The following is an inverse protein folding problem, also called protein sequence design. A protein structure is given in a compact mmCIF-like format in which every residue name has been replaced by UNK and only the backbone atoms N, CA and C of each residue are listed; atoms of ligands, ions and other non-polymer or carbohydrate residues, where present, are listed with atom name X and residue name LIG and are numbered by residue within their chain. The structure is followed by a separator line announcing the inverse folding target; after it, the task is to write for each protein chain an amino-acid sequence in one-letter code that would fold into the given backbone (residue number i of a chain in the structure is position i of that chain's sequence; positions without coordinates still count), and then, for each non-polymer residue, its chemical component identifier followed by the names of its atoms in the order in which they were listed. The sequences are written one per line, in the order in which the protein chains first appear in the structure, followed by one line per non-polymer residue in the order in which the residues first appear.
data_IF_127664474015
#
_entry.id   IF_127664474015
#
_cell.length_a   1.000
_cell.length_b   1.000
_cell.length_c   1.000
_cell.angle_alpha   90.00
_cell.angle_beta   90.00
_cell.angle_gamma   90.00
#
_symmetry.space_group_name_H-M   'P 1'
#
loop_
_entity.id
_entity.type
_entity.pdbx_description
1 polymer ?
#
# COMPACT_ATOMS: atom_id res chain seq x y z
N UNK A 1 14.89 -1.03 -2.29
CA UNK A 1 13.76 -1.89 -1.01
C UNK A 1 12.62 -1.41 -1.46
N UNK A 2 11.41 -2.23 -1.22
CA UNK A 2 10.13 -1.42 -1.65
C UNK A 2 9.49 -1.96 -0.74
N UNK A 3 8.58 -1.04 0.43
CA UNK A 3 7.54 -1.13 1.21
C UNK A 3 6.35 -1.15 0.57
N UNK A 4 5.51 -1.97 1.03
CA UNK A 4 3.61 -1.50 0.61
C UNK A 4 2.97 -2.02 1.63
N UNK A 5 2.13 -0.64 1.63
CA UNK A 5 1.11 -0.87 2.78
C UNK A 5 -0.05 -0.85 2.38
N UNK A 6 -1.17 -1.80 2.48
CA UNK A 6 -2.14 -1.44 2.20
C UNK A 6 -3.44 -0.49 3.23
N UNK A 7 -3.85 0.44 2.38
CA UNK A 7 -4.97 1.52 3.60
C UNK A 7 -6.55 0.96 2.59
N UNK A 8 -7.51 0.80 4.04
CA UNK A 8 -8.61 0.71 3.63
C UNK A 8 -9.02 1.98 3.80
N UNK A 9 -10.16 2.43 2.95
CA UNK A 9 -10.59 3.65 3.04
C UNK A 9 -12.20 3.36 3.00
N UNK A 10 -13.30 4.41 3.19
CA UNK A 10 -14.54 4.46 3.14
C UNK A 10 -15.48 6.08 3.16
N UNK A 11 -16.20 6.68 2.59
CA UNK A 11 -16.53 7.54 2.49
C UNK A 11 -17.54 7.99 3.27
N UNK A 12 -18.02 8.95 3.94
CA UNK A 12 -19.28 8.92 4.65
C UNK A 12 -20.49 9.13 3.60
N UNK A 13 -21.18 8.46 3.16
CA UNK A 13 -22.96 8.91 1.88
C UNK A 13 -23.73 9.75 2.71
N UNK A 14 -23.69 9.60 3.75
CA UNK A 14 -25.25 10.06 4.56
C UNK A 14 -25.43 9.61 5.90
N UNK A 15 -26.23 10.59 6.36
CA UNK A 15 -26.35 9.75 7.95
C UNK A 15 -27.07 11.31 8.73
N UNK A 16 -27.60 11.02 9.59
CA UNK A 16 -28.32 12.25 10.51
C UNK A 16 -28.13 11.67 12.29
N UNK A 17 -27.87 12.18 12.95
CA UNK A 17 -27.63 12.42 14.46
C UNK A 17 -27.24 11.20 15.04
N UNK A 18 -27.54 9.94 14.77
CA UNK A 18 -27.24 8.81 15.28
C UNK A 18 -26.88 7.96 14.50
N UNK A 19 -26.85 7.69 13.49
CA UNK A 19 -26.88 7.00 12.41
C UNK A 19 -26.12 7.12 11.34
N UNK A 20 -25.12 6.91 10.46
CA UNK A 20 -24.05 7.04 9.42
C UNK A 20 -24.09 5.81 8.63
N UNK A 21 -23.93 5.75 6.84
CA UNK A 21 -24.07 5.49 5.93
C UNK A 21 -22.72 6.13 5.74
N UNK A 22 -22.04 4.83 5.24
CA UNK A 22 -20.59 4.75 4.45
C UNK A 22 -20.61 4.25 3.29
N UNK A 23 -19.47 4.42 2.10
CA UNK A 23 -19.47 3.50 0.99
C UNK A 23 -18.87 2.12 1.63
N UNK A 24 -19.39 1.08 0.44
CA UNK A 24 -18.42 0.26 0.91
C UNK A 24 -16.68 1.00 0.94
N UNK A 25 -15.95 -0.38 1.86
CA UNK A 25 -14.76 -0.20 1.89
C UNK A 25 -14.08 -0.60 0.45
N UNK A 26 -13.30 0.65 0.20
CA UNK A 26 -12.36 0.56 -0.91
C UNK A 26 -10.67 0.28 -0.04
N UNK A 27 -9.98 -0.20 -1.16
CA UNK A 27 -8.54 -0.37 -0.60
C UNK A 27 -7.48 -0.05 -2.09
N UNK A 28 -6.58 0.80 -1.42
CA UNK A 28 -5.29 1.29 -2.16
C UNK A 28 -3.86 0.74 -1.36
N UNK A 29 -2.98 0.04 -2.48
CA UNK A 29 -1.52 0.34 -2.25
C UNK A 29 -0.59 0.90 -2.46
N UNK A 30 0.01 1.61 -1.32
CA UNK A 30 0.93 2.10 -0.98
C UNK A 30 2.66 1.97 -1.14
N UNK A 31 3.33 2.20 -1.65
CA UNK A 31 4.86 1.96 -1.98
C UNK A 31 5.81 2.93 -1.83
N UNK A 32 6.55 2.78 -0.78
CA UNK A 32 7.54 3.53 -0.08
C UNK A 32 8.80 3.06 -0.63
N UNK A 33 9.86 3.80 -0.96
CA UNK A 33 11.14 3.35 -0.98
C UNK A 33 11.70 4.47 -1.01
N UNK A 34 13.07 4.17 -0.73
CA UNK A 34 14.47 5.11 -0.40
C UNK A 34 14.98 5.44 -1.30
N UNK A 35 15.21 6.86 -1.66
CA UNK A 35 15.69 7.52 -2.56
C UNK A 35 16.67 8.59 -2.59
N UNK A 36 18.07 8.86 -2.34
CA UNK A 36 18.82 9.72 -1.53
C UNK A 36 18.66 9.97 0.00
N UNK A 37 18.47 8.53 0.92
CA UNK A 37 18.33 9.20 2.06
C UNK A 37 17.18 9.18 2.36
N UNK A 38 16.09 9.44 1.61
CA UNK A 38 14.59 9.98 1.83
C UNK A 38 13.74 9.10 1.44
N UNK A 39 12.80 9.28 1.91
CA UNK A 39 11.24 8.20 1.77
C UNK A 39 10.21 9.25 0.82
N UNK A 40 10.08 8.00 -0.58
CA UNK A 40 9.94 8.55 -1.58
C UNK A 40 8.55 7.60 -1.45
N UNK A 41 6.90 7.64 -1.66
CA UNK A 41 5.75 7.04 -2.02
C UNK A 41 5.01 7.67 -2.84
N UNK A 42 5.64 7.58 -4.23
CA UNK A 42 4.73 8.03 -5.81
C UNK A 42 4.58 7.32 -6.10
N UNK A 43 4.48 5.60 -5.93
CA UNK A 43 3.60 4.89 -6.11
C UNK A 43 2.27 4.25 -5.00
N UNK A 44 1.30 4.42 -6.20
CA UNK A 44 -0.34 4.24 -5.47
C UNK A 44 -1.12 3.30 -6.32
N UNK A 45 -1.33 2.65 -6.52
CA UNK A 45 -2.35 1.26 -7.28
C UNK A 45 -3.82 1.46 -6.22
N UNK A 46 -5.05 1.55 -6.91
CA UNK A 46 -6.42 1.40 -6.60
C UNK A 46 -7.05 0.95 -7.77
N UNK A 47 -8.44 0.10 -7.34
CA UNK A 47 -9.31 0.18 -8.05
C UNK A 47 -8.80 -0.82 -9.28
N UNK A 48 -8.56 -0.79 -10.47
CA UNK A 48 -8.57 -1.92 -11.56
C UNK A 48 -7.09 -2.06 -11.58
N UNK A 49 -5.91 -0.84 -11.90
CA UNK A 49 -4.81 -0.80 -11.44
C UNK A 49 -4.03 -1.92 -10.45
N UNK A 50 -5.30 -1.68 -9.19
CA UNK A 50 -4.69 -2.81 -8.21
C UNK A 50 -4.73 -4.22 -8.27
N UNK A 51 -5.72 -4.47 -8.77
CA UNK A 51 -5.60 -5.82 -9.34
C UNK A 51 -4.60 -6.82 -9.97
N UNK A 52 -4.59 -5.74 -11.29
CA UNK A 52 -2.68 -5.87 -12.33
C UNK A 52 -1.56 -5.43 -11.42
N UNK A 53 -1.64 -4.83 -10.54
CA UNK A 53 -0.47 -4.16 -9.76
C UNK A 53 0.15 -6.04 -8.57
N UNK A 54 -1.50 -6.51 -8.41
CA UNK A 54 -1.27 -7.53 -7.32
C UNK A 54 -0.94 -8.75 -7.92
N UNK A 55 -1.63 -9.07 -9.38
CA UNK A 55 -1.16 -10.20 -10.49
C UNK A 55 0.54 -9.97 -10.61
N UNK A 56 1.27 -9.00 -11.05
CA UNK A 56 2.34 -8.86 -11.04
C UNK A 56 3.22 -9.08 -10.01
N UNK A 57 2.60 -8.94 -8.84
CA UNK A 57 3.10 -9.01 -7.25
C UNK A 57 3.13 -10.93 -7.31
N UNK A 58 1.96 -11.45 -7.30
CA UNK A 58 2.14 -12.93 -7.23
C UNK A 58 2.84 -13.98 -8.59
N UNK A 59 3.70 -12.82 -9.38
CA UNK A 59 4.52 -13.41 -10.42
C UNK A 59 6.12 -13.16 -9.75
N UNK A 60 6.03 -12.06 -9.08
CA UNK A 60 7.27 -11.60 -8.55
C UNK A 60 7.52 -10.58 -9.54
N UNK A 61 6.97 -9.87 -9.99
CA UNK A 61 7.14 -8.71 -10.61
C UNK A 61 6.90 -7.77 -10.02
N UNK A 62 7.58 -6.15 -10.07
CA UNK A 62 6.87 -4.75 -10.08
C UNK A 62 6.96 -3.72 -10.93
N UNK A 63 6.13 -3.59 -12.02
CA UNK A 63 5.64 -2.55 -13.11
C UNK A 63 5.97 -1.58 -12.38
N UNK A 64 6.81 -0.34 -12.74
CA UNK A 64 6.61 1.20 -12.25
C UNK A 64 7.22 2.39 -13.12
N UNK A 65 6.42 2.96 -14.02
CA UNK A 65 6.95 3.92 -15.33
C UNK A 65 7.40 3.24 -16.49
N UNK A 66 6.52 1.92 -16.32
CA UNK A 66 6.62 1.13 -17.47
C UNK A 66 8.21 0.52 -17.05
N UNK A 67 9.35 0.45 -16.25
CA UNK A 67 10.06 -0.17 -16.21
C UNK A 67 9.76 -1.47 -14.77
N UNK A 68 10.17 -2.65 -15.22
CA UNK A 68 9.80 -3.73 -14.71
C UNK A 68 11.06 -4.62 -13.85
N UNK A 69 11.00 -4.84 -12.50
CA UNK A 69 11.53 -5.21 -11.37
C UNK A 69 11.21 -6.41 -11.31
N UNK A 70 12.20 -7.41 -10.62
CA UNK A 70 12.30 -8.57 -10.23
C UNK A 70 11.90 -8.60 -8.43
N UNK A 71 10.83 -8.66 -8.22
CA UNK A 71 10.50 -8.86 -6.88
C UNK A 71 11.18 -10.22 -5.85
N UNK A 72 12.02 -9.63 -5.11
CA UNK A 72 12.04 -10.65 -3.99
C UNK A 72 11.29 -10.44 -2.54
N UNK A 73 10.61 -11.29 -1.99
CA UNK A 73 9.97 -10.89 -1.19
C UNK A 73 10.88 -11.24 0.18
N UNK A 74 10.67 -10.10 1.04
CA UNK A 74 11.10 -10.44 2.71
C UNK A 74 9.70 -11.11 3.13
N UNK A 75 10.25 -12.22 4.09
CA UNK A 75 10.09 -12.83 4.97
C UNK A 75 9.44 -12.09 6.21
N UNK A 76 8.00 -12.50 7.08
CA UNK A 76 7.67 -11.77 8.22
C UNK A 76 8.45 -11.04 8.90
N UNK A 77 9.30 -11.58 9.27
CA UNK A 77 10.47 -11.07 10.50
C UNK A 77 10.83 -10.45 10.40
N UNK A 78 11.38 -10.29 8.78
CA UNK A 78 12.50 -9.17 8.24
C UNK A 78 11.42 -7.61 7.94
N UNK A 79 10.15 -8.26 6.91
CA UNK A 79 9.02 -7.52 6.85
C UNK A 79 8.77 -6.09 8.21
N UNK A 80 8.54 -7.10 9.63
CA UNK A 80 8.26 -6.79 10.86
C UNK A 80 9.59 -5.94 11.43
N UNK A 81 10.48 -6.30 11.21
CA UNK A 81 12.51 -5.61 11.59
C UNK A 81 12.05 -4.12 10.74
N UNK A 82 11.91 -4.53 9.64
CA UNK A 82 11.85 -3.41 9.03
C UNK A 82 11.26 -2.18 9.02
N UNK A 83 10.02 -2.65 9.12
CA UNK A 83 8.22 -1.13 9.71
C UNK A 83 8.73 -0.72 11.13
N UNK A 84 9.36 -1.33 12.04
CA UNK A 84 10.10 -1.29 13.49
C UNK A 84 11.21 -0.23 13.06
N UNK A 85 12.19 -0.40 12.26
CA UNK A 85 13.82 0.58 12.03
C UNK A 85 13.42 2.01 11.56
N UNK A 86 11.84 2.16 10.43
CA UNK A 86 11.72 3.17 9.74
C UNK A 86 10.78 3.75 10.21
N UNK A 87 10.08 3.26 10.94
CA UNK A 87 8.52 4.08 12.11
C UNK A 87 7.25 3.80 10.66
N UNK A 88 7.21 2.80 10.12
CA UNK A 88 6.03 2.42 9.70
C UNK A 88 5.03 1.74 10.55
N UNK A 89 4.82 1.95 11.65
CA UNK A 89 4.09 1.52 12.02
C UNK A 89 2.35 2.34 11.78
N UNK A 90 1.73 0.99 12.30
CA UNK A 90 0.17 1.73 12.58
C UNK A 90 -0.18 2.96 13.21
N UNK A 91 -0.41 3.93 12.09
CA UNK A 91 -1.27 4.85 13.48
C UNK A 91 -2.47 4.67 13.52
N UNK A 92 -2.85 4.34 14.32
CA UNK A 92 -4.56 4.08 14.51
C UNK A 92 -5.30 5.35 13.67
N UNK A 93 -5.70 5.52 12.91
CA UNK A 93 -6.72 6.37 12.17
C UNK A 93 -8.11 6.24 12.82
#
# INVERSE_FOLDING_TARGET
MLYCRVIAYWTHTGGHLWWRRWSPPQFHLEGHWMEDGQWSSDFLSSGEDLAETLNDFDRGLFTFLGEQWQVHWLDDDASRTFREQHGFELSES
#
